data_IF_841512452268
#
_entry.id   IF_841512452268
#
_cell.length_a   1.000
_cell.length_b   1.000
_cell.length_c   1.000
_cell.angle_alpha   90.00
_cell.angle_beta   90.00
_cell.angle_gamma   90.00
#
_symmetry.space_group_name_H-M   'P 1'
#
loop_
_entity.id
_entity.type
_entity.pdbx_description
1 polymer ?
#
# COMPACT_ATOMS: atom_id res chain seq x y z
N UNK A 1 12.49 -20.32 -17.51
CA UNK A 1 11.97 -18.28 -16.99
C UNK A 1 11.07 -19.69 -16.64
N UNK A 2 11.24 -19.63 -15.38
CA UNK A 2 10.39 -20.14 -13.71
C UNK A 2 9.35 -19.22 -13.64
N UNK A 3 8.05 -20.18 -13.79
CA UNK A 3 6.52 -19.67 -13.32
C UNK A 3 6.58 -19.09 -12.14
N UNK A 4 7.26 -19.70 -11.17
CA UNK A 4 6.91 -19.65 -9.38
C UNK A 4 7.56 -18.29 -9.36
N UNK A 5 7.95 -17.23 -9.33
CA UNK A 5 8.99 -16.10 -9.30
C UNK A 5 7.69 -14.90 -9.69
N UNK A 6 7.02 -14.64 -10.93
CA UNK A 6 5.84 -14.30 -11.04
C UNK A 6 4.72 -14.40 -10.35
N UNK A 7 4.08 -15.73 -10.25
CA UNK A 7 3.00 -15.88 -9.74
C UNK A 7 3.12 -15.19 -7.87
N UNK A 8 4.61 -15.46 -7.12
CA UNK A 8 4.16 -14.97 -6.20
C UNK A 8 4.60 -13.92 -6.02
N UNK A 9 4.93 -12.76 -6.84
CA UNK A 9 4.73 -11.01 -6.82
C UNK A 9 3.51 -11.02 -7.42
N UNK A 10 2.91 -11.38 -8.04
CA UNK A 10 1.81 -10.74 -9.17
C UNK A 10 0.89 -10.95 -7.86
N UNK A 11 0.25 -12.10 -7.30
CA UNK A 11 -0.74 -12.48 -6.24
C UNK A 11 -0.05 -11.58 -5.49
N UNK A 12 0.60 -11.35 -4.44
CA UNK A 12 1.29 -9.84 -3.72
C UNK A 12 0.77 -8.83 -3.86
N UNK A 13 1.18 -8.43 -5.11
CA UNK A 13 0.96 -7.02 -5.84
C UNK A 13 -0.96 -6.82 -5.56
N UNK A 14 -1.38 -8.07 -6.34
CA UNK A 14 -3.09 -8.00 -6.38
C UNK A 14 -3.51 -8.12 -5.18
N UNK A 15 -3.13 -8.25 -3.89
CA UNK A 15 -3.31 -8.95 -2.44
C UNK A 15 -3.25 -7.20 -1.94
N UNK A 16 -1.77 -6.76 -2.00
CA UNK A 16 -1.48 -5.52 -1.67
C UNK A 16 -2.63 -4.39 -2.49
N UNK A 17 -3.16 -4.22 -3.62
CA UNK A 17 -3.80 -3.24 -4.22
C UNK A 17 -5.48 -3.57 -3.95
N UNK A 18 -6.07 -4.80 -3.00
CA UNK A 18 -7.30 -5.11 -2.59
C UNK A 18 -7.32 -4.96 -1.22
N UNK A 19 -6.46 -4.83 -0.18
CA UNK A 19 -6.39 -5.20 0.99
C UNK A 19 -5.70 -3.65 1.31
N UNK A 20 -4.75 -3.33 1.09
CA UNK A 20 -4.39 -1.71 1.13
C UNK A 20 -4.70 -0.53 0.49
N UNK A 21 -4.45 -0.84 -0.75
CA UNK A 21 -5.43 0.16 -1.56
C UNK A 21 -6.79 0.50 -1.79
N UNK A 22 -7.74 -0.42 -1.17
CA UNK A 22 -8.61 -0.56 -0.84
C UNK A 22 -9.47 -0.78 -2.18
N UNK A 23 -8.72 -1.39 -3.29
CA UNK A 23 -9.36 -1.41 -4.79
C UNK A 23 -10.33 -2.93 -4.82
N UNK A 24 -11.32 -2.15 -5.14
CA UNK A 24 -12.31 -3.86 -5.31
C UNK A 24 -11.83 -4.42 -6.48
N UNK A 25 -12.97 -5.55 -6.53
CA UNK A 25 -12.32 -6.29 -8.16
C UNK A 25 -13.05 -5.98 -9.13
N UNK A 26 -14.45 -5.30 -9.12
CA UNK A 26 -15.01 -4.43 -10.04
C UNK A 26 -14.30 -3.19 -10.34
N UNK A 27 -13.49 -2.63 -9.84
CA UNK A 27 -12.92 -1.66 -10.41
C UNK A 27 -11.77 -1.85 -10.99
N UNK A 28 -10.92 -3.31 -10.54
CA UNK A 28 -9.92 -3.55 -11.22
C UNK A 28 -10.68 -4.11 -12.54
N UNK A 29 -11.53 -5.21 -12.74
CA UNK A 29 -12.24 -5.80 -13.59
C UNK A 29 -12.77 -4.15 -14.77
N UNK A 30 -12.98 -3.14 -14.30
CA UNK A 30 -13.33 -2.34 -15.28
C UNK A 30 -11.95 -1.70 -15.64
N UNK A 31 -10.66 -1.91 -14.85
CA UNK A 31 -9.51 -1.08 -15.88
C UNK A 31 -9.03 -2.01 -16.94
N UNK A 32 -8.79 -2.98 -16.23
CA UNK A 32 -8.21 -3.96 -17.22
C UNK A 32 -8.91 -4.81 -17.86
N UNK A 33 -10.24 -5.11 -18.33
CA UNK A 33 -11.32 -5.60 -19.13
C UNK A 33 -11.30 -7.09 -18.69
N UNK A 34 -10.41 -7.26 -17.47
CA UNK A 34 -10.39 -8.84 -17.30
C UNK A 34 -11.93 -9.18 -16.22
N UNK A 35 -12.79 -10.05 -16.92
CA UNK A 35 -13.99 -10.32 -16.05
C UNK A 35 -13.62 -10.58 -14.38
N UNK A 36 -14.13 -10.14 -13.01
CA UNK A 36 -14.37 -10.20 -11.61
C UNK A 36 -14.16 -11.81 -11.50
N UNK A 37 -14.88 -12.61 -11.92
CA UNK A 37 -14.74 -13.78 -11.76
C UNK A 37 -13.13 -14.60 -11.90
N UNK A 38 -12.47 -13.83 -12.95
CA UNK A 38 -11.21 -14.07 -13.09
C UNK A 38 -10.39 -14.15 -12.45
N UNK A 39 -10.19 -12.48 -11.68
CA UNK A 39 -9.43 -11.84 -11.40
C UNK A 39 -9.58 -12.41 -9.68
N UNK A 40 -11.05 -12.55 -9.22
CA UNK A 40 -11.01 -13.73 -8.00
C UNK A 40 -10.44 -14.95 -8.05
N UNK A 41 -10.58 -15.48 -9.04
CA UNK A 41 -9.69 -16.66 -9.30
C UNK A 41 -8.51 -16.58 -9.03
N UNK A 42 -7.50 -15.71 -9.85
CA UNK A 42 -6.50 -15.07 -9.02
C UNK A 42 -5.95 -14.94 -7.70
N UNK A 43 -6.56 -14.38 -7.23
CA UNK A 43 -6.53 -13.95 -5.45
C UNK A 43 -6.64 -15.22 -4.89
N UNK A 44 -7.44 -16.39 -5.24
CA UNK A 44 -7.47 -17.60 -4.47
C UNK A 44 -6.21 -18.42 -4.87
N UNK A 45 -4.82 -17.71 -5.98
CA UNK A 45 -3.68 -18.59 -6.09
C UNK A 45 -3.61 -19.82 -6.78
N UNK A 46 -5.02 -19.76 -7.90
CA UNK A 46 -5.38 -20.99 -9.35
C UNK A 46 -5.34 -20.05 -9.95
N UNK A 47 -3.19 -20.29 -10.11
CA UNK A 47 -3.04 -19.56 -11.55
C UNK A 47 -2.56 -20.70 -12.09
N UNK A 48 -2.56 -21.62 -13.08
CA UNK A 48 -1.86 -22.50 -14.00
C UNK A 48 -1.44 -22.33 -14.91
N UNK A 49 -1.18 -20.70 -15.98
CA UNK A 49 -0.67 -20.23 -16.55
C UNK A 49 -0.53 -19.13 -16.87
N UNK A 50 0.73 -18.45 -17.70
CA UNK A 50 0.85 -17.61 -17.88
C UNK A 50 -0.35 -17.17 -19.05
N UNK A 51 -1.36 -16.58 -18.84
CA UNK A 51 -2.21 -16.17 -19.72
C UNK A 51 -2.16 -14.50 -20.40
N UNK A 52 -2.51 -13.68 -21.44
CA UNK A 52 -2.77 -12.79 -21.92
C UNK A 52 -3.49 -11.91 -20.55
N UNK A 53 -4.78 -12.49 -19.98
CA UNK A 53 -5.05 -11.57 -18.77
C UNK A 53 -3.83 -11.59 -17.62
N UNK A 54 -3.50 -12.48 -17.39
CA UNK A 54 -2.49 -12.23 -16.61
C UNK A 54 -1.25 -11.28 -16.59
N UNK A 55 -0.60 -11.25 -18.27
CA UNK A 55 -0.07 -10.54 -18.49
C UNK A 55 -0.50 -9.00 -18.30
N UNK A 56 -2.05 -8.31 -18.88
CA UNK A 56 -2.91 -7.22 -18.63
C UNK A 56 -3.06 -7.13 -17.26
N UNK A 57 -3.36 -7.83 -16.38
CA UNK A 57 -3.13 -7.62 -14.92
C UNK A 57 -2.06 -7.50 -14.45
N UNK A 58 -0.76 -7.51 -14.72
CA UNK A 58 0.98 -7.67 -14.24
C UNK A 58 0.79 -6.06 -14.75
N UNK A 59 0.78 -6.16 -15.90
CA UNK A 59 0.91 -4.10 -16.77
C UNK A 59 0.33 -3.27 -15.60
N UNK A 60 -1.18 -3.53 -15.34
CA UNK A 60 -1.95 -2.66 -14.86
C UNK A 60 -1.02 -2.57 -13.00
N UNK A 61 -0.72 -3.50 -12.31
CA UNK A 61 -0.59 -3.28 -11.00
C UNK A 61 0.81 -2.79 -11.13
N UNK A 62 1.88 -3.14 -12.13
CA UNK A 62 2.64 -2.32 -11.82
C UNK A 62 2.48 -0.53 -12.09
N UNK A 63 1.98 -0.33 -13.45
CA UNK A 63 1.48 1.68 -13.47
C UNK A 63 0.86 1.99 -12.31
N UNK A 64 0.31 0.63 -11.34
CA UNK A 64 -0.52 1.06 -10.28
C UNK A 64 0.53 1.49 -9.30
N UNK A 65 1.32 0.13 -8.80
CA UNK A 65 2.62 0.52 -7.88
C UNK A 65 3.56 1.79 -8.27
N UNK A 66 3.42 1.87 -9.20
CA UNK A 66 4.70 3.38 -10.05
C UNK A 66 3.63 4.55 -9.25
N UNK A 67 2.67 4.32 -9.09
CA UNK A 67 1.87 5.94 -9.54
C UNK A 67 1.41 6.26 -7.73
N UNK A 68 1.21 4.83 -6.95
CA UNK A 68 1.62 4.93 -5.87
C UNK A 68 2.21 4.80 -5.07
N UNK A 69 3.60 4.24 -5.70
CA UNK A 69 5.42 4.92 -5.05
C UNK A 69 5.74 6.04 -5.30
N UNK A 70 5.10 7.31 -5.83
CA UNK A 70 5.08 8.71 -6.04
C UNK A 70 3.95 9.22 -5.19
N UNK A 71 2.95 8.55 -4.88
CA UNK A 71 2.06 9.12 -3.46
C UNK A 71 2.51 8.85 -2.10
N UNK A 72 2.62 7.58 -2.15
CA UNK A 72 3.32 6.99 -0.85
C UNK A 72 5.02 7.04 -0.32
N UNK A 73 5.73 7.81 -1.02
CA UNK A 73 6.95 8.48 -0.98
C UNK A 73 7.18 9.20 0.31
N UNK A 74 8.03 8.73 1.18
CA UNK A 74 8.21 9.08 2.21
C UNK A 74 9.17 10.61 2.27
N UNK A 75 8.42 11.75 2.29
CA UNK A 75 9.45 13.21 1.76
C UNK A 75 10.60 12.78 2.68
N UNK A 76 11.26 13.32 1.11
CA UNK A 76 12.98 13.03 1.46
C UNK A 76 13.42 13.82 3.06
N UNK A 77 12.65 14.94 3.14
CA UNK A 77 12.96 16.02 4.08
C UNK A 77 13.03 14.88 5.19
N UNK A 78 11.73 13.77 5.43
CA UNK A 78 11.65 13.50 7.31
C UNK A 78 12.60 12.22 6.77
N UNK A 79 13.42 11.73 5.61
CA UNK A 79 14.53 10.96 5.50
C UNK A 79 15.53 10.95 6.04
N UNK A 80 15.47 12.22 5.67
CA UNK A 80 16.77 12.93 5.40
C UNK A 80 17.06 13.42 7.24
N UNK A 81 15.67 13.61 7.68
CA UNK A 81 15.67 14.38 9.42
C UNK A 81 15.83 13.30 9.98
N UNK A 82 15.34 11.74 9.66
CA UNK A 82 15.86 10.62 10.55
C UNK A 82 17.35 10.49 10.52
N UNK A 83 17.98 10.24 9.32
CA UNK A 83 19.13 10.29 8.78
C UNK A 83 19.99 10.93 9.94
N UNK A 84 19.59 12.05 10.03
CA UNK A 84 20.90 13.19 10.31
C UNK A 84 20.40 12.91 11.82
N UNK A 85 19.28 12.64 12.22
CA UNK A 85 19.02 12.37 13.87
C UNK A 85 19.72 10.98 14.72
N UNK A 86 19.51 10.42 13.58
CA UNK A 86 20.05 8.61 13.55
C UNK A 86 21.59 8.59 14.55
N UNK A 87 21.94 8.81 15.24
CA UNK A 87 23.43 7.63 15.93
C UNK A 87 23.76 6.27 15.53
N UNK A 88 22.52 5.79 15.43
CA UNK A 88 23.27 3.75 15.04
C UNK A 88 22.90 3.14 16.20
N UNK A 89 22.41 3.65 17.31
CA UNK A 89 22.07 2.61 18.11
C UNK A 89 20.85 1.92 18.57
N UNK A 90 20.08 0.83 18.38
CA UNK A 90 19.29 -0.15 18.73
C UNK A 90 18.47 0.61 19.96
N UNK A 91 18.75 1.30 20.91
CA UNK A 91 18.04 2.38 22.00
C UNK A 91 17.38 3.84 21.32
N UNK A 92 18.39 4.07 20.41
CA UNK A 92 17.66 5.52 19.86
C UNK A 92 16.68 5.05 18.43
N UNK A 93 16.61 3.85 18.19
CA UNK A 93 15.87 3.50 17.08
C UNK A 93 14.44 3.40 17.61
N UNK A 94 14.24 2.95 18.57
CA UNK A 94 13.21 2.67 19.48
C UNK A 94 12.93 3.67 19.86
N UNK A 95 13.49 4.66 20.23
CA UNK A 95 13.25 6.14 20.78
C UNK A 95 12.94 7.24 19.51
N UNK A 96 13.20 7.26 18.55
CA UNK A 96 12.64 8.05 17.31
C UNK A 96 11.54 7.31 16.93
N UNK A 97 11.43 6.15 17.26
CA UNK A 97 9.71 5.22 16.33
C UNK A 97 8.91 5.75 17.26
N UNK A 98 9.26 5.82 19.09
CA UNK A 98 7.83 6.17 19.95
C UNK A 98 7.67 7.97 19.58
N UNK A 99 8.97 8.55 19.55
CA UNK A 99 7.94 9.85 19.34
C UNK A 99 7.34 10.00 17.91
N UNK A 100 7.90 9.11 16.58
CA UNK A 100 7.20 9.38 15.58
C UNK A 100 5.70 8.93 15.80
N UNK A 101 5.84 8.08 16.39
CA UNK A 101 4.38 7.09 16.38
C UNK A 101 3.62 7.85 17.51
N UNK A 102 3.93 9.08 18.28
CA UNK A 102 3.17 10.17 19.03
C UNK A 102 2.58 10.75 18.79
N UNK A 103 3.24 11.17 17.79
CA UNK A 103 2.39 12.51 16.97
C UNK A 103 1.24 12.36 15.85
N UNK A 104 1.05 11.09 16.04
CA UNK A 104 -0.23 10.25 15.43
C UNK A 104 -0.85 10.43 16.20
N UNK A 105 -1.07 10.74 17.90
CA UNK A 105 -1.94 10.85 18.52
C UNK A 105 -2.21 12.17 18.33
N UNK A 106 -1.07 13.18 19.18
CA UNK A 106 -1.25 14.33 18.41
C UNK A 106 -2.12 14.98 17.34
N UNK A 107 -2.02 14.29 16.24
CA UNK A 107 -2.71 15.25 15.39
C UNK A 107 -3.91 14.91 15.66
N UNK A 108 -4.34 13.41 16.02
CA UNK A 108 -5.84 13.02 16.49
C UNK A 108 -6.55 13.94 17.60
N UNK A 109 -5.76 14.58 18.29
CA UNK A 109 -6.41 15.79 19.17
C UNK A 109 -6.39 16.96 18.32
N UNK A 110 -5.58 17.33 18.26
CA UNK A 110 -5.60 18.60 16.57
C UNK A 110 -6.58 18.49 15.92
N UNK A 111 -6.64 17.61 15.44
CA UNK A 111 -8.15 17.73 14.29
C UNK A 111 -9.95 17.30 15.23
N UNK A 112 -9.76 17.31 16.33
CA UNK A 112 -11.24 17.32 17.14
C UNK A 112 -11.63 18.61 16.68
N UNK A 113 -12.99 18.78 16.43
CA UNK A 113 -13.45 19.81 15.90
C UNK A 113 -13.65 20.93 17.41
N UNK A 114 -12.95 21.86 17.78
CA UNK A 114 -13.06 22.79 19.20
C UNK A 114 -14.67 23.47 18.99
N UNK A 115 -15.56 23.32 19.67
CA UNK A 115 -16.48 23.84 20.21
C UNK A 115 -17.67 23.68 19.65
N UNK A 116 -18.62 22.74 20.08
CA UNK A 116 -19.90 22.06 20.46
C UNK A 116 -20.19 22.19 22.20
N UNK A 117 -20.05 23.84 22.52
CA UNK A 117 -20.60 24.03 23.89
C UNK A 117 -22.15 23.73 23.83
N UNK A 118 -22.65 22.62 23.98
CA UNK A 118 -23.96 22.65 25.17
C UNK A 118 -24.17 23.04 25.69
N UNK A 119 -25.27 24.59 25.39
CA UNK A 119 -26.07 25.35 25.90
C UNK A 119 -27.58 23.98 26.37
N UNK A 120 -27.13 23.96 27.83
CA UNK A 120 -28.29 23.19 28.73
C UNK A 120 -28.65 24.91 29.50
#
# INVERSE_FOLDING_TARGET
>A
MRLSMIEHTLIGRLKYAVNVLGLSQQEISAATGIHQSQISRMLSGKVRRVSKNLQKLSSYLENLHELYAKQDAIPQVLVDAIRFSWDGTLQHADALARVIVSLKGLRELMNCPSGATKNV
#
